data_IF_856145265547
#
_entry.id   IF_856145265547
#
_cell.length_a   1.000
_cell.length_b   1.000
_cell.length_c   1.000
_cell.angle_alpha   90.00
_cell.angle_beta   90.00
_cell.angle_gamma   90.00
#
_symmetry.space_group_name_H-M   'P 1'
#
loop_
_entity.id
_entity.type
_entity.pdbx_description
1 polymer ?
#
# COMPACT_ATOMS: atom_id res chain seq x y z
N UNK A 1 -10.90 14.70 2.47
CA UNK A 1 -12.38 14.71 1.75
C UNK A 1 -12.45 14.40 0.27
N UNK A 2 -11.58 13.01 -0.03
CA UNK A 2 -11.17 12.95 -1.62
C UNK A 2 -11.17 11.73 -1.72
N UNK A 3 -11.93 10.71 -0.48
CA UNK A 3 -12.55 9.18 -0.89
C UNK A 3 -13.80 9.18 -1.79
N UNK A 4 -14.22 10.10 -1.41
CA UNK A 4 -15.82 10.10 -1.83
C UNK A 4 -16.26 9.91 -3.26
N UNK A 5 -15.36 9.97 -4.45
CA UNK A 5 -14.99 9.86 -5.59
C UNK A 5 -14.38 8.62 -6.37
N UNK A 6 -14.40 7.71 -5.09
CA UNK A 6 -13.55 6.25 -5.45
C UNK A 6 -15.02 4.92 -5.34
N UNK A 7 -15.34 5.64 -4.72
CA UNK A 7 -16.73 4.39 -4.46
C UNK A 7 -17.87 4.58 -5.33
N UNK A 8 -18.32 6.04 -5.81
CA UNK A 8 -19.43 6.07 -6.38
C UNK A 8 -19.64 4.93 -8.02
N UNK A 9 -18.17 4.81 -8.25
CA UNK A 9 -18.06 3.88 -9.80
C UNK A 9 -18.20 2.56 -9.64
N UNK A 10 -18.20 1.60 -8.59
CA UNK A 10 -18.06 0.53 -8.33
C UNK A 10 -19.86 -0.48 -8.17
N UNK A 11 -20.65 0.66 -7.89
CA UNK A 11 -21.70 0.03 -7.08
C UNK A 11 -22.88 0.32 -7.72
N UNK A 12 -22.64 0.19 -9.57
CA UNK A 12 -23.94 0.31 -10.48
C UNK A 12 -24.16 -1.22 -11.04
N UNK A 13 -23.39 -2.02 -11.02
CA UNK A 13 -23.64 -3.38 -12.05
C UNK A 13 -24.04 -4.73 -10.35
N UNK A 14 -25.98 -4.59 -10.56
CA UNK A 14 -26.21 -5.85 -10.15
C UNK A 14 -25.91 -7.03 -10.69
N UNK A 15 -25.78 -7.93 -9.86
CA UNK A 15 -25.08 -9.50 -10.43
C UNK A 15 -25.93 -10.82 -9.60
N UNK A 16 -27.13 -11.26 -10.12
CA UNK A 16 -27.69 -12.13 -9.62
C UNK A 16 -26.90 -13.19 -9.71
N UNK A 17 -26.27 -14.30 -8.19
CA UNK A 17 -25.46 -15.31 -8.36
C UNK A 17 -26.10 -16.43 -9.17
N UNK A 18 -26.00 -16.95 -9.95
CA UNK A 18 -25.13 -18.50 -10.52
C UNK A 18 -24.65 -19.31 -10.21
N UNK A 19 -24.39 -20.28 -9.50
CA UNK A 19 -23.67 -21.22 -9.65
C UNK A 19 -23.08 -22.28 -10.38
N UNK A 20 -21.77 -22.36 -10.65
CA UNK A 20 -21.65 -23.51 -11.86
C UNK A 20 -20.14 -23.81 -11.05
N UNK A 21 -19.92 -25.17 -11.13
CA UNK A 21 -18.65 -25.48 -10.53
C UNK A 21 -17.47 -26.28 -11.25
N UNK A 22 -16.48 -26.04 -10.91
CA UNK A 22 -15.21 -26.95 -11.18
C UNK A 22 -14.16 -26.16 -12.46
N UNK A 23 -13.08 -25.92 -13.14
CA UNK A 23 -11.63 -26.19 -13.07
C UNK A 23 -10.80 -25.34 -13.09
N UNK A 24 -9.57 -25.18 -12.21
CA UNK A 24 -8.31 -24.81 -12.26
C UNK A 24 -8.56 -23.15 -12.92
N UNK A 25 -8.02 -21.92 -11.82
CA UNK A 25 -7.45 -20.95 -11.87
C UNK A 25 -6.56 -20.95 -10.95
N UNK A 26 -5.60 -21.39 -10.40
CA UNK A 26 -4.53 -20.98 -9.78
C UNK A 26 -3.46 -20.06 -10.92
N UNK A 27 -3.61 -19.40 -10.98
CA UNK A 27 -2.83 -18.13 -11.64
C UNK A 27 -2.58 -16.81 -11.12
N UNK A 28 -2.45 -16.97 -9.66
CA UNK A 28 -1.90 -15.58 -9.24
C UNK A 28 -2.20 -14.73 -8.91
N UNK A 29 -3.45 -14.58 -8.19
CA UNK A 29 -3.93 -13.12 -7.19
C UNK A 29 -3.24 -12.50 -7.16
N UNK A 30 -2.16 -11.50 -8.14
CA UNK A 30 -1.30 -10.49 -7.73
C UNK A 30 -1.96 -9.60 -6.69
N UNK A 31 -1.13 -9.68 -5.20
CA UNK A 31 -1.20 -8.73 -4.19
C UNK A 31 -1.61 -7.16 -4.63
N UNK A 32 -2.49 -6.76 -3.85
CA UNK A 32 -3.09 -5.48 -4.26
C UNK A 32 -2.33 -4.39 -3.66
N UNK A 33 -1.06 -4.36 -2.95
CA UNK A 33 -0.35 -3.62 -2.94
C UNK A 33 0.86 -3.56 -4.46
N UNK A 34 1.03 -5.01 -4.76
CA UNK A 34 1.75 -4.61 -6.11
C UNK A 34 1.02 -4.17 -7.00
N UNK A 35 0.26 -4.77 -7.05
CA UNK A 35 -0.82 -4.18 -8.35
C UNK A 35 -1.38 -2.58 -7.95
N UNK A 36 -1.27 -1.59 -6.94
CA UNK A 36 -0.85 -0.55 -6.51
C UNK A 36 0.23 0.39 -7.27
N UNK A 37 1.34 -0.82 -6.30
CA UNK A 37 2.47 -0.22 -7.15
C UNK A 37 2.72 0.32 -8.53
N UNK A 38 2.31 -1.20 -9.49
CA UNK A 38 2.19 -0.90 -10.64
C UNK A 38 1.62 0.21 -11.43
N UNK A 39 0.32 0.31 -11.01
CA UNK A 39 -0.67 1.59 -11.52
C UNK A 39 0.11 2.83 -10.61
N UNK A 40 0.82 3.20 -9.97
CA UNK A 40 1.57 4.08 -9.47
C UNK A 40 2.75 4.27 -10.49
N UNK A 41 3.70 3.38 -11.29
CA UNK A 41 4.61 3.16 -11.71
C UNK A 41 4.13 3.86 -13.08
N UNK A 42 3.23 3.25 -13.96
CA UNK A 42 2.25 3.44 -14.96
C UNK A 42 1.92 4.98 -15.18
N UNK A 43 1.93 5.69 -14.00
CA UNK A 43 1.45 7.26 -13.99
C UNK A 43 2.76 7.77 -13.70
N UNK A 44 3.47 7.55 -13.85
CA UNK A 44 4.77 8.43 -14.25
C UNK A 44 4.83 8.96 -14.99
N UNK A 45 4.77 8.51 -16.47
CA UNK A 45 5.35 8.67 -17.65
C UNK A 45 3.68 9.24 -18.36
N UNK A 46 2.54 9.51 -17.22
CA UNK A 46 1.36 10.21 -18.08
C UNK A 46 2.22 11.72 -17.64
N UNK A 47 2.31 12.26 -18.72
CA UNK A 47 2.47 13.61 -18.75
C UNK A 47 1.20 15.00 -18.68
N UNK A 48 0.07 14.00 -18.81
CA UNK A 48 -1.42 14.60 -19.33
C UNK A 48 -1.76 15.60 -17.71
N UNK A 49 -1.04 15.25 -17.10
CA UNK A 49 -1.30 16.00 -15.17
C UNK A 49 -2.87 15.59 -15.15
N UNK A 50 -3.36 14.82 -15.71
CA UNK A 50 -5.04 14.30 -15.78
C UNK A 50 -4.61 13.58 -14.44
N UNK A 51 -4.61 12.88 -13.74
CA UNK A 51 -4.34 12.32 -12.72
C UNK A 51 -3.50 12.77 -11.14
N UNK A 52 -4.27 12.67 -10.25
CA UNK A 52 -3.44 13.00 -8.84
C UNK A 52 -2.05 12.33 -8.46
N UNK A 53 -1.80 10.89 -9.15
CA UNK A 53 -0.75 10.67 -8.74
C UNK A 53 0.25 11.27 -9.78
N UNK A 54 -0.09 11.85 -11.38
CA UNK A 54 1.00 12.37 -11.85
C UNK A 54 1.25 13.63 -11.60
N UNK A 55 0.17 14.41 -11.10
CA UNK A 55 0.70 15.73 -10.29
C UNK A 55 1.34 15.42 -9.12
N UNK A 56 1.40 14.65 -8.16
CA UNK A 56 2.34 14.63 -7.04
C UNK A 56 3.39 14.02 -7.36
N UNK A 57 3.78 13.19 -8.66
CA UNK A 57 5.23 12.81 -8.64
C UNK A 57 5.84 13.95 -9.57
N UNK A 58 5.00 14.96 -10.40
CA UNK A 58 5.85 16.01 -11.45
C UNK A 58 6.14 16.80 -10.51
N UNK A 59 5.32 17.10 -9.30
CA UNK A 59 5.40 17.89 -7.59
C UNK A 59 7.07 17.52 -7.34
N UNK A 60 7.30 16.28 -7.39
CA UNK A 60 8.68 16.03 -6.72
C UNK A 60 8.41 15.21 -5.26
N UNK A 61 10.01 14.75 -4.87
CA UNK A 61 9.63 14.06 -3.58
C UNK A 61 9.27 14.98 -2.66
N UNK A 62 9.47 16.50 -2.85
CA UNK A 62 9.39 16.91 -1.26
C UNK A 62 7.92 17.25 -1.32
N UNK A 63 6.95 17.49 -1.98
CA UNK A 63 5.34 17.13 -2.14
C UNK A 63 4.80 16.09 -1.64
N UNK A 64 5.62 14.93 -1.88
CA UNK A 64 4.96 13.23 -1.97
C UNK A 64 5.66 13.02 -0.46
N UNK A 65 6.38 13.55 0.13
CA UNK A 65 6.90 13.53 1.53
C UNK A 65 6.11 14.35 2.62
N UNK A 66 5.63 15.59 2.27
CA UNK A 66 4.59 16.42 2.69
C UNK A 66 3.73 15.90 3.05
N UNK A 67 2.95 15.10 1.62
CA UNK A 67 1.72 13.82 2.05
C UNK A 67 1.83 12.87 2.42
N UNK A 68 3.34 12.31 2.48
CA UNK A 68 3.14 11.21 3.08
C UNK A 68 2.84 11.45 4.85
N UNK A 69 3.63 12.57 5.41
CA UNK A 69 3.62 12.65 6.53
C UNK A 69 2.09 13.51 7.18
N UNK A 70 1.81 14.26 6.06
CA UNK A 70 0.43 14.46 6.63
C UNK A 70 -0.92 13.08 7.03
N UNK A 71 -0.41 12.42 6.21
CA UNK A 71 -1.55 10.95 6.28
C UNK A 71 -1.33 10.39 7.46
N UNK A 72 0.10 10.20 7.74
CA UNK A 72 0.72 9.49 9.07
C UNK A 72 0.21 9.90 9.72
N UNK A 73 -0.20 11.73 10.43
CA UNK A 73 0.08 11.99 11.58
C UNK A 73 -1.74 11.78 11.70
N UNK A 74 -2.29 12.03 10.72
CA UNK A 74 -3.72 12.04 10.34
C UNK A 74 -3.93 10.09 10.62
N UNK A 75 -3.38 9.48 10.46
CA UNK A 75 -3.50 7.87 11.06
C UNK A 75 -3.64 7.76 12.56
N UNK A 76 -2.41 8.56 12.84
CA UNK A 76 -2.41 8.45 14.49
C UNK A 76 -3.28 9.24 14.97
N UNK A 77 -4.06 10.11 14.70
CA UNK A 77 -4.85 10.73 15.28
C UNK A 77 -6.26 9.90 15.09
N UNK A 78 -6.23 9.58 14.12
CA UNK A 78 -7.48 8.38 14.17
C UNK A 78 -7.19 7.05 14.98
N UNK A 79 -6.37 6.99 14.99
CA UNK A 79 -5.72 5.67 16.32
C UNK A 79 -6.34 5.94 17.56
N UNK A 80 -6.19 7.20 17.87
CA UNK A 80 -6.60 7.78 19.04
C UNK A 80 -8.51 7.71 19.07
N UNK A 81 -8.61 7.82 18.25
CA UNK A 81 -10.00 7.69 18.72
C UNK A 81 -10.75 6.96 18.62
N UNK A 82 -12.30 6.37 18.56
CA UNK A 82 -12.83 5.25 18.62
C UNK A 82 -13.40 4.62 17.26
N UNK A 83 -13.32 5.75 16.16
CA UNK A 83 -13.50 5.43 14.97
C UNK A 83 -13.23 4.37 14.21
N UNK A 84 -12.79 3.05 13.95
CA UNK A 84 -12.35 2.21 12.97
C UNK A 84 -12.42 2.39 11.38
N UNK A 85 -13.58 3.30 11.00
CA UNK A 85 -13.57 3.52 9.83
C UNK A 85 -12.58 4.74 9.07
N UNK A 86 -12.41 5.44 10.16
CA UNK A 86 -11.09 6.71 9.90
C UNK A 86 -10.00 5.61 10.20
N UNK A 87 -9.48 4.90 11.00
CA UNK A 87 -8.20 4.33 10.93
C UNK A 87 -8.05 3.21 9.57
N UNK A 88 -8.93 3.01 9.12
CA UNK A 88 -8.74 1.89 7.70
C UNK A 88 -8.57 3.17 6.92
N UNK A 89 -9.45 3.95 6.97
CA UNK A 89 -8.89 4.50 5.25
C UNK A 89 -7.77 5.93 5.40
N UNK A 90 -7.66 5.99 6.82
CA UNK A 90 -6.10 6.67 6.65
C UNK A 90 -4.94 6.27 6.47
N UNK A 91 -5.02 4.54 6.90
CA UNK A 91 -4.34 3.75 6.94
C UNK A 91 -3.95 2.77 5.77
N UNK A 92 -5.18 3.31 4.54
CA UNK A 92 -4.95 3.46 3.12
C UNK A 92 -4.22 4.27 2.54
N UNK A 93 -4.81 5.85 3.12
CA UNK A 93 -3.93 6.70 2.52
C UNK A 93 -2.40 6.65 2.60
N UNK A 94 -2.11 6.18 3.87
CA UNK A 94 -0.63 6.44 4.17
C UNK A 94 0.64 5.16 3.30
N UNK A 95 -0.81 3.88 3.04
CA UNK A 95 0.14 2.79 2.16
C UNK A 95 0.10 3.88 0.96
N UNK A 96 -0.84 4.12 -0.15
CA UNK A 96 -0.64 4.40 -1.06
C UNK A 96 0.16 5.53 -0.86
N UNK A 97 -0.17 6.69 -0.32
CA UNK A 97 1.19 7.74 -0.69
C UNK A 97 2.72 7.20 0.30
N UNK A 98 3.03 5.98 0.86
CA UNK A 98 3.97 5.93 0.92
C UNK A 98 4.72 5.17 -0.24
N UNK A 99 3.79 4.33 -0.95
CA UNK A 99 4.12 4.20 -2.32
C UNK A 99 4.57 5.05 -3.42
N UNK A 100 4.00 6.61 -3.48
CA UNK A 100 4.17 7.39 -4.71
C UNK A 100 5.48 8.26 -4.22
N UNK A 101 5.92 8.15 -2.93
CA UNK A 101 7.25 8.65 -2.36
C UNK A 101 7.82 7.76 -2.66
N UNK A 102 8.11 6.20 -2.37
CA UNK A 102 9.18 5.72 -3.10
C UNK A 102 9.26 5.81 -4.49
N UNK A 103 8.00 5.86 -5.16
CA UNK A 103 8.34 5.83 -6.57
C UNK A 103 8.76 7.16 -7.18
N UNK A 104 8.25 8.21 -6.29
CA UNK A 104 8.89 10.05 -6.65
C UNK A 104 10.61 9.99 -6.28
N UNK A 105 11.02 8.87 -5.41
CA UNK A 105 12.56 8.59 -5.33
C UNK A 105 13.30 6.95 -6.04
N UNK A 106 12.35 6.67 -6.96
CA UNK A 106 12.70 5.56 -7.85
C UNK A 106 13.04 4.14 -7.26
N UNK A 107 12.25 3.89 -5.99
CA UNK A 107 12.64 3.14 -4.85
C UNK A 107 11.42 2.16 -5.34
N UNK A 108 11.99 0.43 -6.03
CA UNK A 108 11.29 -0.26 -6.31
C UNK A 108 10.56 -1.42 -5.28
N UNK A 109 9.43 -1.00 -5.18
CA UNK A 109 8.41 -2.21 -4.13
C UNK A 109 8.80 -2.76 -3.73
N UNK A 110 9.51 -3.85 -4.53
CA UNK A 110 9.97 -4.92 -4.43
C UNK A 110 11.51 -5.27 -3.56
N UNK A 111 12.14 -4.11 -3.26
CA UNK A 111 13.03 -3.89 -2.52
C UNK A 111 12.74 -3.50 -1.12
N UNK A 112 11.48 -2.91 -1.10
CA UNK A 112 11.16 -2.66 0.34
C UNK A 112 10.25 -4.02 0.74
N UNK A 113 9.98 -4.91 -0.11
CA UNK A 113 8.78 -6.25 0.21
C UNK A 113 10.57 -7.20 0.65
N UNK A 114 11.38 -6.97 0.30
CA UNK A 114 12.61 -7.87 0.41
C UNK A 114 13.50 -7.65 1.95
N UNK A 115 13.54 -6.34 2.00
CA UNK A 115 13.78 -5.69 3.60
C UNK A 115 12.65 -5.99 4.70
N UNK A 116 11.54 -6.29 4.50
CA UNK A 116 10.40 -6.69 5.02
C UNK A 116 10.77 -8.31 5.61
N UNK A 117 10.67 -9.21 4.07
CA UNK A 117 10.92 -10.29 4.50
C UNK A 117 11.95 -10.76 5.40
N UNK A 118 13.48 -9.75 5.25
CA UNK A 118 14.52 -10.01 5.89
C UNK A 118 14.21 -10.15 7.84
N UNK A 119 13.54 -9.21 7.86
CA UNK A 119 12.89 -8.61 8.95
C UNK A 119 11.95 -10.07 9.44
N UNK A 120 11.00 -10.56 9.02
CA UNK A 120 10.24 -11.40 9.77
C UNK A 120 11.14 -12.97 9.40
N UNK A 121 12.05 -13.28 9.02
CA UNK A 121 13.12 -14.55 9.01
C UNK A 121 14.06 -14.30 10.13
N UNK A 122 14.21 -13.06 10.71
CA UNK A 122 14.95 -12.99 11.90
C UNK A 122 13.99 -13.15 13.63
N UNK A 123 12.80 -13.56 13.36
CA UNK A 123 12.47 -13.11 14.71
C UNK A 123 13.41 -13.48 15.92
N UNK A 124 12.88 -13.65 17.02
CA UNK A 124 14.02 -13.39 17.86
C UNK A 124 13.40 -14.23 19.10
N UNK A 125 13.25 -15.70 18.14
CA UNK A 125 13.35 -17.02 18.76
C UNK A 125 14.53 -17.65 18.67
N UNK A 126 15.05 -17.60 17.27
CA UNK A 126 16.37 -18.02 16.78
C UNK A 126 17.53 -17.35 17.23
N UNK A 127 16.65 -16.34 17.39
CA UNK A 127 18.48 -15.49 18.63
C UNK A 127 18.02 -15.77 20.24
N UNK A 128 16.98 -16.77 20.76
CA UNK A 128 16.93 -16.91 21.90
C UNK A 128 17.81 -18.12 21.50
N UNK A 129 17.15 -18.98 20.90
CA UNK A 129 17.76 -20.30 20.63
C UNK A 129 19.02 -20.37 20.18
N UNK A 130 19.57 -19.33 19.94
CA UNK A 130 21.48 -19.43 19.85
C UNK A 130 22.00 -19.23 20.87
N UNK A 131 21.28 -18.10 21.72
CA UNK A 131 22.39 -17.57 23.19
C UNK A 131 22.24 -19.10 23.79
N UNK A 132 21.40 -20.02 24.28
CA UNK A 132 21.69 -21.13 25.25
C UNK A 132 22.38 -22.59 24.43
N UNK A 133 22.69 -22.27 22.88
CA UNK A 133 23.75 -23.05 22.48
C UNK A 133 25.53 -22.43 22.50
N UNK A 134 25.63 -21.62 23.16
CA UNK A 134 26.76 -20.87 23.27
C UNK A 134 27.35 -20.91 24.93
N UNK A 135 26.44 -21.53 25.79
CA UNK A 135 26.94 -21.68 26.93
C UNK A 135 27.46 -22.92 27.42
N UNK A 136 28.26 -23.83 26.55
CA UNK A 136 29.12 -25.10 27.17
C UNK A 136 30.37 -25.03 26.71
#
# INVERSE_FOLDING_TARGET
MIIRRWLDGVRSLGFERRTEPHETQDMSEENTLVRLATLIHTRRSDTSGKSYTSQLLTAGTERCAKKFGEEAVELVIAAMGTDDKAVRAEAADVLYHLLVLLESRQIAFADILMVLDGRMGTSGLEEKASRTKGTT
#
